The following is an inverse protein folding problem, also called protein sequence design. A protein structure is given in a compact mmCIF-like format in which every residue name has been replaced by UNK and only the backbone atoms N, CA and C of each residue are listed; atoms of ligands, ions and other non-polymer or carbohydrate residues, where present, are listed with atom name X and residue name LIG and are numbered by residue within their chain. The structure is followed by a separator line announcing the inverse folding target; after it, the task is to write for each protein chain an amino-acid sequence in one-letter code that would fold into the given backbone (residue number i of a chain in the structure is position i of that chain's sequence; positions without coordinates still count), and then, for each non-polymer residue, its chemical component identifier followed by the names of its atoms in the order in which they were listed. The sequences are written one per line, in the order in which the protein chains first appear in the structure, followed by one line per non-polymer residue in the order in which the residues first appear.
data_IF_536007082823
#
_entry.id   IF_536007082823
#
_cell.length_a   1.000
_cell.length_b   1.000
_cell.length_c   1.000
_cell.angle_alpha   90.00
_cell.angle_beta   90.00
_cell.angle_gamma   90.00
#
_symmetry.space_group_name_H-M   'P 1'
#
loop_
_entity.id
_entity.type
_entity.pdbx_description
1 polymer ?
#
# COMPACT_ATOMS: atom_id res chain seq x y z
N UNK A 1 20.74 -22.62 1.03
CA UNK A 1 19.82 -21.51 1.72
C UNK A 1 19.91 -21.44 3.21
N UNK A 2 20.49 -20.72 3.97
CA UNK A 2 21.12 -20.29 5.31
C UNK A 2 19.74 -20.93 6.15
N UNK A 3 19.81 -22.08 6.88
CA UNK A 3 18.77 -22.78 7.80
C UNK A 3 18.10 -20.97 8.98
N UNK A 4 19.30 -20.38 9.66
CA UNK A 4 19.04 -19.45 10.23
C UNK A 4 18.49 -18.30 9.71
N UNK A 5 18.61 -18.04 8.56
CA UNK A 5 18.11 -16.83 7.97
C UNK A 5 16.53 -17.11 7.65
N UNK A 6 16.14 -18.70 7.10
CA UNK A 6 14.50 -19.11 7.07
C UNK A 6 13.62 -18.87 8.55
N UNK A 7 14.71 -19.44 9.21
CA UNK A 7 13.91 -19.43 11.13
C UNK A 7 13.78 -17.83 10.93
N UNK A 8 15.33 -16.73 11.35
CA UNK A 8 14.85 -15.64 11.46
C UNK A 8 13.49 -14.86 10.56
N UNK A 9 13.19 -15.54 9.52
CA UNK A 9 12.21 -14.65 8.46
C UNK A 9 10.81 -15.39 9.42
N UNK A 10 10.69 -16.51 9.82
CA UNK A 10 9.94 -17.08 10.29
C UNK A 10 9.08 -16.68 11.54
N UNK A 11 9.92 -16.23 12.47
CA UNK A 11 9.63 -15.59 13.50
C UNK A 11 9.47 -14.06 13.75
N UNK A 12 9.51 -13.31 12.13
CA UNK A 12 8.88 -12.07 11.59
C UNK A 12 7.57 -11.79 12.42
N UNK A 13 7.52 -10.83 13.41
CA UNK A 13 6.53 -10.27 13.75
C UNK A 13 5.72 -9.25 13.18
N UNK A 14 4.49 -9.65 12.32
CA UNK A 14 4.07 -8.37 11.61
C UNK A 14 2.48 -8.27 12.44
N UNK A 15 2.48 -6.72 12.26
CA UNK A 15 1.09 -6.34 12.93
C UNK A 15 0.93 -4.92 11.76
N UNK A 16 -0.51 -5.12 11.29
CA UNK A 16 -1.00 -4.66 10.50
C UNK A 16 -2.10 -3.64 11.09
N UNK A 17 -2.19 -2.62 11.54
CA UNK A 17 -3.48 -1.89 11.78
C UNK A 17 -4.07 -0.43 10.87
N UNK A 18 -5.12 -0.08 11.15
CA UNK A 18 -5.27 1.16 10.69
C UNK A 18 -4.46 2.55 11.70
N UNK A 19 -3.89 3.21 10.87
CA UNK A 19 -3.12 4.45 11.43
C UNK A 19 -3.96 5.20 12.04
N UNK A 20 -3.70 6.15 12.45
CA UNK A 20 -4.35 7.50 12.89
C UNK A 20 -3.21 8.60 11.94
N UNK A 21 -4.00 9.31 11.21
CA UNK A 21 -2.95 10.04 10.25
C UNK A 21 -1.86 11.01 11.03
N UNK A 22 -2.40 11.61 12.24
CA UNK A 22 -1.60 12.89 13.02
C UNK A 22 -0.75 12.01 13.59
N UNK A 23 -1.00 10.75 14.35
CA UNK A 23 -0.58 10.47 15.76
C UNK A 23 0.40 9.75 15.05
N UNK A 24 0.51 8.99 13.85
CA UNK A 24 1.17 8.05 13.21
C UNK A 24 2.23 8.84 12.15
N UNK A 25 1.93 9.66 11.78
CA UNK A 25 2.30 10.68 10.67
C UNK A 25 4.07 10.47 10.46
N UNK A 26 4.93 10.26 11.40
CA UNK A 26 6.50 9.66 11.10
C UNK A 26 6.31 8.70 11.05
N UNK A 27 5.74 7.55 11.12
CA UNK A 27 6.00 6.26 10.32
C UNK A 27 5.13 6.49 9.37
N UNK A 28 4.54 6.97 9.05
CA UNK A 28 3.76 6.85 7.68
C UNK A 28 4.77 7.31 7.02
N UNK A 29 5.44 8.72 6.92
CA UNK A 29 6.23 9.32 6.37
C UNK A 29 7.13 8.35 5.93
N UNK A 30 7.63 7.72 7.04
CA UNK A 30 9.24 6.94 6.56
C UNK A 30 9.00 6.30 5.51
N UNK A 31 8.08 5.16 5.62
CA UNK A 31 7.99 4.31 4.79
C UNK A 31 7.62 4.61 3.17
N UNK A 32 6.79 5.53 3.12
CA UNK A 32 6.33 6.81 1.80
C UNK A 32 8.08 7.60 1.36
N UNK A 33 8.87 7.89 2.06
CA UNK A 33 10.06 8.75 1.78
C UNK A 33 10.76 7.54 0.93
N UNK A 34 10.69 6.83 2.43
CA UNK A 34 11.76 5.37 1.90
C UNK A 34 11.26 4.99 0.39
N UNK A 35 10.18 4.60 0.38
CA UNK A 35 9.95 4.01 -0.93
C UNK A 35 9.54 4.77 -2.40
N UNK A 36 8.67 6.19 -2.14
CA UNK A 36 8.55 6.53 -2.79
C UNK A 36 9.57 7.82 -3.38
N UNK A 37 10.03 7.88 -2.63
CA UNK A 37 11.05 9.06 -2.93
C UNK A 37 12.16 8.91 -2.93
N UNK A 38 12.92 7.88 -1.91
CA UNK A 38 14.17 7.51 -2.00
C UNK A 38 14.50 6.56 -3.19
N UNK A 39 13.33 5.92 -3.17
CA UNK A 39 13.60 4.25 -4.27
C UNK A 39 13.31 4.69 -5.62
N UNK A 40 12.17 5.16 -5.42
CA UNK A 40 11.23 5.85 -6.99
C UNK A 40 11.87 7.09 -7.56
N UNK A 41 12.13 7.85 -6.79
CA UNK A 41 12.33 9.35 -7.67
C UNK A 41 10.92 10.40 -7.12
N UNK A 42 10.00 9.78 -7.07
CA UNK A 42 8.58 10.44 -6.69
C UNK A 42 9.12 11.84 -6.45
N UNK A 43 8.86 13.41 -6.90
CA UNK A 43 8.93 14.55 -6.24
C UNK A 43 7.86 14.49 -4.86
N UNK A 44 8.44 14.90 -3.47
CA UNK A 44 8.17 14.83 -2.56
C UNK A 44 6.54 15.99 -2.42
N UNK A 45 6.47 17.22 -3.48
CA UNK A 45 5.32 17.39 -3.65
C UNK A 45 4.09 17.00 -4.22
N UNK A 46 4.73 15.75 -5.06
CA UNK A 46 3.65 14.79 -5.57
C UNK A 46 2.98 13.98 -4.63
N UNK A 47 4.15 13.34 -3.76
CA UNK A 47 4.01 11.94 -2.73
C UNK A 47 2.78 12.39 -1.80
N UNK A 48 3.39 13.64 -1.06
CA UNK A 48 2.41 14.24 0.12
C UNK A 48 1.29 15.30 -0.34
N UNK A 49 0.24 15.05 0.07
CA UNK A 49 -1.05 15.89 -1.10
C UNK A 49 -1.88 16.33 0.49
N UNK A 50 -3.25 16.97 -0.48
CA UNK A 50 -4.26 17.38 0.48
C UNK A 50 -5.14 16.12 1.02
N UNK A 51 -5.30 15.10 0.04
CA UNK A 51 -6.36 13.95 0.43
C UNK A 51 -5.70 13.47 1.72
N UNK A 52 -4.42 13.32 2.11
CA UNK A 52 -3.57 12.32 3.46
C UNK A 52 -4.24 12.78 4.74
N UNK A 53 -5.01 13.69 5.30
CA UNK A 53 -5.82 14.05 6.04
C UNK A 53 -7.13 13.43 6.18
N UNK A 54 -8.01 13.15 4.89
CA UNK A 54 -9.38 12.88 4.59
C UNK A 54 -9.23 11.21 4.52
N UNK A 55 -8.06 10.86 4.35
CA UNK A 55 -8.23 9.35 3.62
C UNK A 55 -8.05 8.28 5.41
N UNK A 56 -8.20 7.13 4.76
CA UNK A 56 -7.70 6.00 5.48
C UNK A 56 -6.38 5.18 5.45
N UNK A 57 -5.64 5.50 6.64
CA UNK A 57 -4.48 4.83 6.32
C UNK A 57 -4.14 3.59 6.98
N UNK A 58 -3.24 2.35 6.69
CA UNK A 58 -2.97 1.21 7.69
C UNK A 58 -1.31 1.11 7.20
N UNK A 59 -0.84 0.82 8.56
CA UNK A 59 0.13 0.70 8.61
C UNK A 59 1.11 -0.96 8.75
N UNK A 60 1.44 -1.06 8.54
CA UNK A 60 2.24 -2.38 8.84
C UNK A 60 3.81 -2.82 9.54
N UNK A 61 3.69 -3.14 10.67
CA UNK A 61 5.03 -3.11 11.26
C UNK A 61 6.18 -4.26 11.72
N UNK A 62 7.10 -4.12 11.46
CA UNK A 62 7.73 -5.69 12.00
C UNK A 62 8.56 -5.09 13.22
N UNK A 63 7.49 -5.86 14.44
CA UNK A 63 7.84 -5.28 16.02
C UNK A 63 8.12 -3.57 15.83
N UNK A 64 8.61 -3.03 16.32
CA UNK A 64 8.48 -1.19 16.55
C UNK A 64 8.87 -0.58 14.49
N UNK A 65 9.45 -1.50 13.88
CA UNK A 65 9.67 -0.96 12.39
C UNK A 65 8.41 -0.95 11.82
N UNK A 66 8.36 0.59 11.14
CA UNK A 66 7.42 0.79 10.06
C UNK A 66 7.53 0.13 8.58
N UNK A 67 6.98 -1.10 8.15
CA UNK A 67 7.52 -1.62 7.04
C UNK A 67 6.56 -1.70 5.41
N UNK A 68 5.33 -1.34 6.15
CA UNK A 68 4.93 -0.37 4.96
C UNK A 68 3.29 -0.35 5.46
N UNK A 69 2.88 0.46 4.09
CA UNK A 69 1.90 1.32 4.22
C UNK A 69 0.68 1.10 2.95
N UNK A 70 -0.64 1.62 3.45
CA UNK A 70 -1.37 1.97 2.17
C UNK A 70 -2.37 2.84 2.47
N UNK A 71 -2.84 3.47 1.58
CA UNK A 71 -4.03 4.63 1.61
C UNK A 71 -5.49 4.20 1.09
N UNK A 72 -6.86 4.53 1.24
CA UNK A 72 -8.16 4.04 0.93
C UNK A 72 -8.65 5.71 1.03
N UNK A 73 -9.04 6.36 -0.44
CA UNK A 73 -10.05 7.37 -0.25
C UNK A 73 -11.33 7.16 -0.86
N UNK A 74 -12.06 6.78 0.42
CA UNK A 74 -13.65 6.89 0.49
C UNK A 74 -14.17 7.70 -0.80
N UNK A 75 -13.90 9.24 -0.65
CA UNK A 75 -14.81 10.39 -1.81
C UNK A 75 -14.24 10.00 -2.74
N UNK A 76 -13.28 9.57 -3.12
CA UNK A 76 -13.24 8.77 -4.80
C UNK A 76 -13.27 7.83 -4.89
N UNK A 77 -14.54 7.64 -4.78
CA UNK A 77 -15.00 6.01 -4.84
C UNK A 77 -14.30 4.55 -4.40
N UNK A 78 -13.20 5.03 -3.29
CA UNK A 78 -12.25 3.71 -2.43
C UNK A 78 -11.49 3.51 -4.05
N UNK A 79 -10.63 4.39 -3.53
CA UNK A 79 -9.11 4.67 -4.31
C UNK A 79 -8.13 4.15 -3.66
N UNK A 80 -7.61 3.08 -4.02
CA UNK A 80 -6.76 2.58 -3.59
C UNK A 80 -4.78 3.36 -3.87
N UNK A 81 -4.55 3.45 -2.90
CA UNK A 81 -3.25 4.15 -3.18
C UNK A 81 -2.25 3.96 -2.35
N UNK A 82 -0.71 4.32 -2.66
CA UNK A 82 1.01 4.99 -1.43
C UNK A 82 0.57 3.19 -1.00
N UNK A 83 0.25 2.29 -1.79
CA UNK A 83 0.45 1.10 -1.23
C UNK A 83 2.46 0.90 -1.19
N UNK A 84 2.83 0.61 -0.40
CA UNK A 84 4.03 0.44 -0.11
C UNK A 84 5.10 -0.57 0.46
N UNK A 85 5.66 -0.89 0.53
CA UNK A 85 6.56 -2.10 1.40
C UNK A 85 8.05 -2.01 1.32
N UNK A 86 8.76 -1.49 2.02
CA UNK A 86 10.42 -1.32 2.20
C UNK A 86 10.73 -2.40 1.75
N UNK A 87 12.22 -2.76 1.02
CA UNK A 87 12.87 -2.97 0.15
C UNK A 87 13.11 -4.36 0.85
N UNK A 88 13.15 -4.47 2.10
CA UNK A 88 13.78 -5.75 2.99
C UNK A 88 12.90 -6.37 3.09
N UNK A 89 11.93 -6.33 3.36
CA UNK A 89 10.55 -6.84 3.69
C UNK A 89 9.33 -7.15 2.69
N UNK A 90 10.26 -6.91 1.46
CA UNK A 90 9.48 -7.40 0.18
C UNK A 90 9.28 -8.66 -0.04
N UNK A 91 8.40 -9.32 -0.51
CA UNK A 91 8.05 -11.10 -0.66
C UNK A 91 7.82 -12.03 0.39
N UNK A 92 7.34 -11.42 1.49
CA UNK A 92 7.26 -11.80 2.94
C UNK A 92 5.38 -11.41 3.62
N UNK A 93 4.43 -11.14 1.97
CA UNK A 93 3.37 -11.14 2.76
C UNK A 93 2.91 -9.72 3.20
N UNK A 94 3.64 -8.72 3.55
CA UNK A 94 3.28 -7.71 4.05
C UNK A 94 2.50 -6.77 2.90
N UNK A 95 2.37 -6.99 1.88
CA UNK A 95 1.89 -5.85 0.71
C UNK A 95 0.10 -6.83 0.83
N UNK A 96 0.16 -7.93 0.78
CA UNK A 96 -1.19 -8.96 0.90
C UNK A 96 -1.64 -7.77 1.89
N UNK A 97 -0.96 -8.39 3.40
CA UNK A 97 -1.66 -7.99 4.72
C UNK A 97 -2.22 -6.50 4.47
N UNK A 98 -1.51 -5.62 4.15
CA UNK A 98 -1.91 -4.17 4.14
C UNK A 98 -3.00 -3.85 3.43
N UNK A 99 -3.03 -4.93 2.23
CA UNK A 99 -4.44 -4.80 1.35
C UNK A 99 -5.43 -5.44 1.55
N UNK A 100 -5.98 -6.34 2.58
CA UNK A 100 -6.33 -6.94 3.14
C UNK A 100 -6.78 -6.20 4.34
N UNK A 101 -6.41 -5.02 4.96
CA UNK A 101 -6.57 -4.26 5.79
C UNK A 101 -7.05 -3.93 5.52
N UNK A 102 -6.84 -3.04 4.54
CA UNK A 102 -7.69 -1.61 3.79
C UNK A 102 -8.57 -2.18 3.10
N UNK A 103 -9.13 -3.26 2.45
CA UNK A 103 -10.23 -4.23 2.57
C UNK A 103 -11.30 -4.23 3.28
N UNK A 104 -10.72 -4.80 4.43
CA UNK A 104 -11.35 -4.39 5.72
C UNK A 104 -12.15 -3.38 5.93
N UNK A 105 -11.25 -2.43 5.81
CA UNK A 105 -11.69 -1.02 6.56
C UNK A 105 -12.30 -0.41 5.40
N UNK A 106 -12.53 -0.74 4.17
CA UNK A 106 -13.53 -0.49 3.25
C UNK A 106 -15.09 -1.07 3.49
N UNK A 107 -14.79 -2.67 3.73
CA UNK A 107 -16.12 -3.31 4.24
C UNK A 107 -17.11 -2.55 5.31
N UNK A 108 -16.22 -2.35 6.40
CA UNK A 108 -16.90 -1.44 7.60
C UNK A 108 -17.44 -0.04 7.61
N UNK A 109 -17.33 0.43 6.29
CA UNK A 109 -17.34 1.79 5.89
C UNK A 109 -18.52 1.82 4.71
N UNK A 110 -19.14 0.49 4.52
CA UNK A 110 -19.93 -0.16 3.36
C UNK A 110 -19.55 0.53 1.90
N UNK A 111 -17.94 0.29 1.87
CA UNK A 111 -17.67 0.64 0.17
C UNK A 111 -17.55 -1.01 -0.19
N UNK A 112 -18.50 -1.26 -1.44
CA UNK A 112 -18.43 -2.51 -2.25
C UNK A 112 -17.12 -2.29 -3.48
N UNK A 113 -16.79 -1.20 -3.89
CA UNK A 113 -16.03 -1.12 -5.14
C UNK A 113 -14.89 -0.52 -4.72
N UNK A 114 -13.43 -0.80 -5.05
CA UNK A 114 -12.22 -0.26 -5.24
C UNK A 114 -11.53 -0.22 -6.51
N UNK A 115 -10.83 0.75 -6.27
CA UNK A 115 -9.84 0.89 -7.46
C UNK A 115 -8.69 1.80 -7.14
N UNK A 116 -7.36 1.12 -8.19
CA UNK A 116 -6.66 1.81 -8.07
C UNK A 116 -5.78 2.03 -8.83
N UNK A 117 -5.17 3.30 -9.37
CA UNK A 117 -3.88 3.01 -10.60
C UNK A 117 -2.72 2.25 -10.25
N UNK A 118 -2.29 1.17 -11.01
CA UNK A 118 -1.44 0.15 -10.25
C UNK A 118 -0.11 0.63 -10.96
N UNK A 119 1.28 0.68 -10.71
CA UNK A 119 2.25 0.71 -11.48
C UNK A 119 2.35 -0.64 -12.24
N UNK A 120 2.81 -1.04 -13.31
CA UNK A 120 2.96 -2.06 -13.97
C UNK A 120 3.90 -2.95 -13.51
N UNK A 121 4.78 -2.84 -13.09
CA UNK A 121 5.58 -3.79 -12.12
C UNK A 121 4.49 -4.49 -10.77
N UNK A 122 3.90 -3.65 -10.32
CA UNK A 122 2.76 -3.98 -9.20
C UNK A 122 1.16 -4.99 -10.02
N UNK A 123 1.31 -4.70 -11.10
CA UNK A 123 -0.33 -5.41 -11.59
C UNK A 123 -0.14 -6.89 -11.36
N UNK A 124 0.58 -7.90 -11.83
CA UNK A 124 0.61 -9.24 -10.97
C UNK A 124 0.30 -8.87 -9.41
N UNK A 125 0.49 -8.53 -8.79
CA UNK A 125 0.45 -8.16 -7.42
C UNK A 125 -1.49 -8.19 -7.35
N UNK A 126 -1.69 -6.72 -8.00
CA UNK A 126 -3.20 -6.83 -7.98
C UNK A 126 -3.85 -7.66 -8.35
N UNK A 127 -3.30 -8.42 -9.74
CA UNK A 127 -3.98 -9.81 -10.21
C UNK A 127 -4.12 -10.87 -9.02
N UNK A 128 -3.36 -10.78 -8.61
CA UNK A 128 -3.45 -12.37 -7.27
C UNK A 128 -4.06 -12.03 -5.98
N UNK A 129 -4.55 -10.45 -5.87
CA UNK A 129 -5.70 -10.16 -4.92
C UNK A 129 -7.29 -10.23 -5.76
N UNK A 130 -7.29 -9.95 -6.96
CA UNK A 130 -8.81 -10.44 -7.63
C UNK A 130 -8.95 -9.18 -8.49
N UNK A 131 -7.92 -7.90 -8.53
CA UNK A 131 -8.42 -6.96 -9.30
C UNK A 131 -8.36 -7.07 -10.58
N UNK A 132 -8.78 -6.62 -11.74
CA UNK A 132 -8.66 -6.60 -13.01
C UNK A 132 -8.62 -5.59 -13.68
N UNK A 133 -7.42 -5.34 -15.00
CA UNK A 133 -7.45 -4.01 -15.47
C UNK A 133 -7.64 -3.69 -16.64
N UNK A 134 -8.17 -2.38 -16.79
CA UNK A 134 -8.79 -1.50 -17.62
C UNK A 134 -8.60 -0.80 -17.98
N UNK A 135 -8.79 -0.16 -19.31
CA UNK A 135 -7.89 1.12 -20.28
C UNK A 135 -6.42 1.03 -20.41
N UNK A 136 -5.97 2.18 -21.26
CA UNK A 136 -4.47 1.74 -21.50
C UNK A 136 -3.96 2.43 -20.55
N UNK A 137 -2.84 1.85 -20.73
CA UNK A 137 -1.12 2.46 -20.03
C UNK A 137 -1.18 3.44 -19.95
N UNK A 138 -1.04 4.62 -18.89
CA UNK A 138 -0.57 6.11 -18.69
C UNK A 138 0.15 6.33 -18.33
N UNK A 139 0.99 7.55 -17.74
CA UNK A 139 2.08 8.04 -16.92
C UNK A 139 1.71 8.50 -15.82
N UNK A 140 1.98 8.25 -14.75
CA UNK A 140 1.70 9.26 -13.63
C UNK A 140 2.87 9.26 -12.94
N UNK A 141 3.49 10.74 -12.02
CA UNK A 141 4.75 10.65 -11.82
C UNK A 141 5.98 10.16 -12.36
N UNK A 142 5.75 10.39 -13.93
CA UNK A 142 6.72 9.79 -14.53
C UNK A 142 7.10 8.04 -14.55
N UNK A 143 5.92 7.57 -13.97
CA UNK A 143 5.91 5.58 -13.99
C UNK A 143 4.76 5.73 -14.82
N UNK A 144 4.60 4.62 -15.18
CA UNK A 144 3.60 3.92 -16.41
C UNK A 144 2.83 3.08 -15.42
N UNK A 145 1.11 3.33 -15.31
CA UNK A 145 0.60 2.36 -14.89
C UNK A 145 -0.84 2.29 -15.41
N UNK A 146 -1.40 1.01 -14.63
CA UNK A 146 -2.68 1.15 -15.23
C UNK A 146 -3.45 0.67 -14.58
N UNK A 147 -4.89 1.48 -14.87
CA UNK A 147 -6.62 1.67 -13.36
C UNK A 147 -6.61 0.28 -13.49
N UNK A 148 -6.95 -0.57 -12.47
CA UNK A 148 -7.42 -1.54 -11.75
C UNK A 148 -8.52 -1.69 -10.93
N UNK A 149 -9.33 -2.34 -11.05
CA UNK A 149 -10.84 -2.26 -10.28
C UNK A 149 -10.91 -3.68 -9.42
N UNK A 150 -11.95 -3.57 -8.63
CA UNK A 150 -11.86 -4.74 -7.85
C UNK A 150 -13.36 -4.45 -6.65
N UNK A 151 -14.37 -5.79 -6.66
CA UNK A 151 -16.02 -5.66 -6.01
C UNK A 151 -15.35 -6.24 -5.15
N UNK A 152 -15.79 -5.43 -3.83
CA UNK A 152 -15.38 -6.15 -2.53
C UNK A 152 -16.42 -7.39 -2.38
N UNK A 153 -16.33 -8.68 -1.78
CA UNK A 153 -17.17 -9.88 -1.51
C UNK A 153 -17.38 -9.71 0.22
#
# INVERSE_FOLDING_TARGET
MDPDAAAAAAERTLLVRVADFTADFTSLRRVRETVFIDEQRVPRELEFDDRDALCVHVLAFDGDLPVGTGRLDLDYGGKVGRVAVVATHRRFGVGTAVMEALHGAARERNQSRLWCNAQLTAVPFYERLGYVSSGPVFVEAGIDHLRMDYVLR
#
